data_IF_107415864753
#
_entry.id   IF_107415864753
#
_cell.length_a   1.000
_cell.length_b   1.000
_cell.length_c   1.000
_cell.angle_alpha   90.00
_cell.angle_beta   90.00
_cell.angle_gamma   90.00
#
_symmetry.space_group_name_H-M   'P 1'
#
loop_
_entity.id
_entity.type
_entity.pdbx_description
1 polymer ?
#
# COMPACT_ATOMS: atom_id res chain seq x y z
N UNK A 1 -17.76 -11.10 17.01
CA UNK A 1 -17.53 -10.30 16.41
C UNK A 1 -18.13 -9.10 17.22
N UNK A 2 -17.47 -7.86 17.36
CA UNK A 2 -18.02 -6.82 18.36
C UNK A 2 -18.91 -5.98 17.17
N UNK A 3 -19.96 -5.38 17.75
CA UNK A 3 -21.12 -4.58 17.03
C UNK A 3 -20.61 -3.72 16.12
N UNK A 4 -19.43 -2.90 16.74
CA UNK A 4 -18.20 -1.65 16.22
C UNK A 4 -17.01 -2.13 15.92
N UNK A 5 -16.50 -1.83 14.24
CA UNK A 5 -15.23 -1.83 14.26
C UNK A 5 -14.94 -0.40 14.51
N UNK A 6 -13.41 -0.83 15.08
CA UNK A 6 -12.78 0.90 15.14
C UNK A 6 -11.69 0.60 14.33
N UNK A 7 -11.57 1.58 13.73
CA UNK A 7 -10.40 1.61 12.41
C UNK A 7 -9.75 2.75 12.62
N UNK A 8 -8.51 3.19 13.08
CA UNK A 8 -7.17 4.17 13.29
C UNK A 8 -6.56 4.10 12.28
N UNK A 9 -5.68 5.65 11.39
CA UNK A 9 -5.44 5.68 10.71
C UNK A 9 -3.83 6.45 11.13
N UNK A 10 -2.91 5.88 10.47
CA UNK A 10 -1.50 6.34 11.09
C UNK A 10 -0.42 6.73 10.38
N UNK A 11 -0.86 7.45 8.83
CA UNK A 11 -0.27 8.20 7.86
C UNK A 11 -1.59 8.65 6.54
N UNK A 12 -1.26 9.58 6.29
CA UNK A 12 -1.96 10.48 5.50
C UNK A 12 -1.17 10.43 3.91
N UNK A 13 0.35 10.20 4.24
CA UNK A 13 1.36 10.19 2.84
C UNK A 13 2.72 9.41 2.99
N UNK A 14 3.57 9.60 2.27
CA UNK A 14 4.91 9.25 2.24
C UNK A 14 5.46 10.48 3.18
N UNK A 15 6.40 9.83 4.46
CA UNK A 15 7.20 10.98 4.99
C UNK A 15 5.95 11.55 6.37
N UNK A 16 5.33 11.24 6.58
CA UNK A 16 4.16 11.88 8.03
C UNK A 16 4.94 10.96 8.71
N UNK A 17 4.24 11.49 10.05
CA UNK A 17 4.47 11.28 11.60
C UNK A 17 5.21 9.64 12.09
N UNK A 18 6.47 9.75 12.43
CA UNK A 18 6.79 8.39 12.34
C UNK A 18 5.96 7.19 13.36
N UNK A 19 6.19 8.57 14.89
CA UNK A 19 5.33 7.90 15.83
C UNK A 19 4.05 7.53 15.84
N UNK A 20 3.01 7.64 14.85
CA UNK A 20 1.60 8.15 14.30
C UNK A 20 1.28 6.50 15.33
N UNK A 21 1.86 5.43 14.12
CA UNK A 21 1.33 3.62 14.72
C UNK A 21 1.40 3.60 16.10
N UNK A 22 2.57 3.82 16.62
CA UNK A 22 2.76 3.73 17.98
C UNK A 22 1.54 4.58 19.02
N UNK A 23 1.27 5.80 18.50
CA UNK A 23 0.00 6.37 19.41
C UNK A 23 -1.45 5.59 19.54
N UNK A 24 -1.60 5.34 18.07
CA UNK A 24 -3.13 4.65 17.48
C UNK A 24 -2.59 3.55 18.48
N UNK A 25 -1.92 2.46 18.27
CA UNK A 25 -1.90 1.41 18.82
C UNK A 25 -1.79 1.44 20.41
N UNK A 26 -1.20 2.29 21.25
CA UNK A 26 -1.22 2.96 22.52
C UNK A 26 -2.29 3.43 23.32
N UNK A 27 -2.60 3.97 22.12
CA UNK A 27 -3.81 5.06 22.92
C UNK A 27 -4.87 4.51 22.13
N UNK A 28 -5.36 3.36 22.32
CA UNK A 28 -6.36 2.57 21.88
C UNK A 28 -7.43 2.67 22.88
N UNK A 29 -8.61 1.79 22.65
CA UNK A 29 -8.52 0.86 22.03
C UNK A 29 -9.16 0.55 20.58
N UNK A 30 -8.54 0.43 19.34
CA UNK A 30 -8.65 0.20 18.00
C UNK A 30 -8.66 -1.96 17.50
N UNK A 31 -9.23 -1.77 16.60
CA UNK A 31 -9.18 -3.27 15.90
C UNK A 31 -8.47 -3.47 14.50
N UNK A 32 -8.59 -2.11 13.99
CA UNK A 32 -7.26 -2.39 12.64
C UNK A 32 -6.70 -1.07 12.58
N UNK A 33 -5.24 -1.20 12.34
CA UNK A 33 -4.20 0.12 12.07
C UNK A 33 -4.38 0.35 10.64
N UNK A 34 -4.36 1.37 10.20
CA UNK A 34 -4.22 1.75 8.50
C UNK A 34 -3.33 2.65 8.58
N UNK A 35 -2.48 2.47 7.44
CA UNK A 35 -1.85 3.68 7.07
C UNK A 35 -1.55 4.15 4.89
N UNK A 36 -2.18 5.27 5.10
CA UNK A 36 -1.76 5.24 3.76
C UNK A 36 -0.35 6.31 3.39
N UNK A 37 0.35 6.07 2.22
CA UNK A 37 1.25 6.75 1.99
C UNK A 37 1.70 6.86 0.60
N UNK A 38 0.49 6.39 -0.42
CA UNK A 38 0.58 6.98 -1.95
C UNK A 38 0.23 8.36 -2.03
N UNK A 39 0.55 9.31 -2.94
CA UNK A 39 0.82 10.34 -3.67
C UNK A 39 1.12 10.06 -4.95
N UNK A 40 0.85 10.74 -5.65
CA UNK A 40 1.39 10.84 -7.68
C UNK A 40 2.87 11.14 -7.16
N UNK A 41 3.43 12.02 -6.39
CA UNK A 41 4.62 11.94 -6.06
C UNK A 41 5.65 10.50 -5.58
N UNK A 42 4.88 10.07 -4.94
CA UNK A 42 4.85 9.17 -3.73
C UNK A 42 5.58 8.18 -5.41
N UNK A 43 4.43 8.06 -6.48
CA UNK A 43 4.80 6.88 -7.20
C UNK A 43 5.90 7.14 -8.03
N UNK A 44 6.18 8.46 -8.51
CA UNK A 44 7.28 8.65 -9.21
C UNK A 44 8.60 8.54 -8.57
N UNK A 45 8.66 8.82 -6.69
CA UNK A 45 9.97 7.97 -6.33
C UNK A 45 10.10 6.62 -5.68
N UNK A 46 8.67 6.10 -5.77
CA UNK A 46 8.76 4.55 -5.81
C UNK A 46 9.45 3.66 -7.02
N UNK A 47 8.95 4.36 -8.20
CA UNK A 47 9.13 3.93 -9.51
C UNK A 47 10.79 4.00 -9.80
N UNK A 48 11.21 5.18 -9.39
CA UNK A 48 12.92 5.83 -9.50
C UNK A 48 14.05 4.40 -8.40
N UNK A 49 13.11 4.33 -7.62
CA UNK A 49 13.79 3.31 -6.27
C UNK A 49 13.68 1.86 -6.95
N UNK A 50 12.68 1.75 -7.71
CA UNK A 50 12.15 -0.27 -8.60
C UNK A 50 13.48 -0.06 -9.63
N UNK A 51 13.99 0.75 -10.09
CA UNK A 51 14.96 1.14 -10.98
C UNK A 51 16.05 0.87 -10.09
N UNK A 52 16.23 1.63 -9.61
CA UNK A 52 17.84 1.48 -9.07
C UNK A 52 18.31 0.91 -8.11
N UNK A 53 17.24 -0.08 -7.63
CA UNK A 53 17.77 -1.18 -6.30
C UNK A 53 17.08 -2.55 -6.86
N UNK A 54 17.96 -3.24 -6.43
CA UNK A 54 17.74 -4.66 -6.66
C UNK A 54 16.01 -4.95 -6.16
N UNK A 55 16.26 -4.53 -4.50
CA UNK A 55 14.85 -4.50 -3.97
C UNK A 55 14.31 -3.15 -3.45
N UNK A 56 13.14 -2.63 -4.16
CA UNK A 56 12.90 -1.23 -4.02
C UNK A 56 11.49 -1.33 -4.74
N UNK A 57 10.78 0.52 -4.99
CA UNK A 57 9.61 0.29 -5.57
C UNK A 57 8.00 0.30 -3.88
N UNK A 58 8.58 0.33 -2.82
CA UNK A 58 7.80 0.26 -2.10
C UNK A 58 8.28 1.11 -0.66
N UNK A 59 7.33 1.74 0.41
CA UNK A 59 7.48 3.00 1.00
C UNK A 59 8.40 2.49 2.46
N UNK A 60 9.60 2.65 2.19
CA UNK A 60 10.49 1.76 3.72
C UNK A 60 10.06 2.38 4.61
N UNK A 61 9.47 3.82 5.14
CA UNK A 61 9.34 4.07 6.40
C UNK A 61 8.07 3.53 6.98
N UNK A 62 7.19 2.36 6.53
CA UNK A 62 6.38 2.01 6.91
C UNK A 62 7.07 0.73 7.64
N UNK A 63 7.86 0.07 7.23
CA UNK A 63 8.75 -0.80 7.64
C UNK A 63 8.89 -0.52 8.91
N UNK A 64 9.76 0.59 9.17
CA UNK A 64 10.32 1.24 10.67
C UNK A 64 8.82 1.42 11.62
N UNK A 65 7.71 1.96 10.97
CA UNK A 65 6.74 1.65 11.95
C UNK A 65 5.96 0.66 12.30
N UNK A 66 6.12 -0.42 11.57
CA UNK A 66 5.81 -1.80 11.78
C UNK A 66 6.72 -2.39 13.13
N UNK A 67 8.33 -2.24 12.92
CA UNK A 67 8.91 -2.68 13.70
C UNK A 67 8.31 -2.29 15.17
N UNK A 68 7.92 -1.23 15.82
CA UNK A 68 7.77 -0.71 17.05
C UNK A 68 6.27 -1.05 17.37
N UNK A 69 4.84 -1.35 16.54
CA UNK A 69 3.92 -1.91 16.77
C UNK A 69 3.47 -3.24 16.28
N UNK A 70 4.37 -4.06 15.61
CA UNK A 70 3.58 -5.17 15.51
C UNK A 70 3.68 -6.25 16.29
N UNK A 71 4.47 -6.17 17.50
CA UNK A 71 4.28 -7.01 18.64
C UNK A 71 3.03 -6.67 19.12
N UNK A 72 2.66 -5.28 19.36
CA UNK A 72 1.31 -5.24 20.38
C UNK A 72 0.47 -5.15 19.86
N UNK A 73 0.61 -5.08 18.53
CA UNK A 73 -0.49 -5.32 17.20
C UNK A 73 -1.00 -6.79 17.63
N UNK A 74 -0.33 -7.95 17.10
CA UNK A 74 -0.73 -8.97 17.53
C UNK A 74 -1.16 -9.45 18.68
N UNK A 75 -0.25 -8.90 20.18
CA UNK A 75 -1.15 -9.52 21.42
C UNK A 75 -2.28 -8.76 21.61
N UNK A 76 -3.00 -7.73 21.02
CA UNK A 76 -4.51 -7.32 21.06
C UNK A 76 -4.79 -7.89 19.88
N UNK A 77 -4.62 -8.40 18.99
CA UNK A 77 -5.48 -8.77 17.78
C UNK A 77 -5.70 -7.41 17.08
N UNK A 78 -5.16 -7.01 17.11
CA UNK A 78 -5.08 -5.26 15.72
C UNK A 78 -4.53 -5.95 14.57
N UNK A 79 -5.46 -5.86 13.65
CA UNK A 79 -4.90 -6.13 12.05
C UNK A 79 -4.53 -4.77 11.33
N UNK A 80 -3.27 -4.69 10.82
CA UNK A 80 -2.81 -3.75 10.08
C UNK A 80 -3.06 -3.93 8.66
N UNK A 81 -3.29 -2.95 7.78
CA UNK A 81 -4.05 -2.43 6.34
C UNK A 81 -2.97 -1.70 5.54
N UNK A 82 -2.26 -2.04 4.69
CA UNK A 82 -1.61 -0.46 4.34
C UNK A 82 -1.03 -0.42 2.73
N UNK A 83 -1.30 0.56 2.43
CA UNK A 83 -1.16 0.69 1.10
C UNK A 83 0.70 1.30 0.55
N UNK A 84 1.22 0.77 1.48
CA UNK A 84 2.85 0.97 1.33
C UNK A 84 3.58 0.28 0.61
N UNK A 85 3.38 -0.89 0.05
CA UNK A 85 3.12 -1.23 -0.53
C UNK A 85 3.66 -0.78 -1.99
N UNK A 86 2.87 0.22 -2.45
CA UNK A 86 2.91 1.08 -3.68
C UNK A 86 3.39 0.08 -5.02
N UNK A 87 4.85 0.14 -5.79
CA UNK A 87 5.20 -0.71 -7.12
C UNK A 87 5.23 -2.16 -7.05
N UNK A 88 5.75 -2.46 -5.49
CA UNK A 88 6.16 -3.90 -5.24
C UNK A 88 5.89 -4.22 -3.94
N UNK A 89 4.06 -4.64 -3.89
CA UNK A 89 3.50 -5.52 -2.83
C UNK A 89 3.72 -6.67 -2.04
N UNK A 90 4.57 -7.33 -3.52
CA UNK A 90 5.15 -8.36 -2.84
C UNK A 90 6.48 -8.30 -2.37
N UNK A 91 7.33 -7.58 -2.53
CA UNK A 91 8.56 -7.65 -1.66
C UNK A 91 8.32 -6.65 -0.41
N UNK A 92 7.36 -5.99 -0.10
CA UNK A 92 7.07 -5.44 0.96
C UNK A 92 6.52 -6.51 1.93
N UNK A 93 5.61 -7.42 1.53
CA UNK A 93 5.13 -8.44 2.43
C UNK A 93 6.55 -8.94 2.45
N UNK A 94 7.40 -9.82 1.48
CA UNK A 94 8.52 -10.82 2.08
C UNK A 94 9.40 -9.76 3.40
N UNK A 95 9.55 -8.09 3.33
CA UNK A 95 9.93 -7.45 4.14
C UNK A 95 9.30 -7.67 5.80
N UNK A 96 8.21 -7.92 5.42
CA UNK A 96 7.24 -7.60 6.56
C UNK A 96 7.73 -8.88 7.76
N UNK A 97 7.77 -9.97 6.36
CA UNK A 97 7.99 -11.69 7.19
C UNK A 97 9.31 -11.79 7.60
N UNK A 98 10.23 -10.87 7.16
CA UNK A 98 11.42 -10.70 7.21
C UNK A 98 11.36 -9.94 8.70
N UNK A 99 10.64 -9.20 9.53
CA UNK A 99 10.86 -8.83 11.09
C UNK A 99 9.75 -9.61 11.74
N UNK A 100 9.01 -9.99 11.08
CA UNK A 100 7.91 -10.43 12.04
C UNK A 100 9.02 -12.32 12.41
N UNK A 101 9.69 -12.74 11.55
CA UNK A 101 10.70 -13.46 11.71
C UNK A 101 11.93 -13.18 12.64
N UNK A 102 12.17 -11.52 12.75
CA UNK A 102 13.05 -11.07 13.46
C UNK A 102 12.85 -10.97 15.13
N UNK A 103 11.88 -11.07 14.94
CA UNK A 103 10.70 -10.28 16.59
C UNK A 103 10.55 -12.07 16.75
N UNK A 104 10.41 -12.66 16.31
CA UNK A 104 9.81 -14.37 16.87
C UNK A 104 8.09 -14.40 17.19
N UNK A 105 7.71 -13.67 16.22
CA UNK A 105 6.53 -13.84 15.62
C UNK A 105 5.51 -14.48 14.62
N UNK A 106 4.56 -15.43 14.61
CA UNK A 106 4.12 -15.68 14.14
C UNK A 106 3.13 -15.28 13.21
N UNK A 107 2.68 -14.13 12.10
CA UNK A 107 1.98 -13.31 11.45
C UNK A 107 1.72 -13.82 10.20
N UNK A 108 0.42 -13.93 9.64
CA UNK A 108 -0.12 -14.23 8.46
C UNK A 108 0.17 -12.97 7.58
N UNK A 109 0.85 -12.67 6.60
CA UNK A 109 1.08 -11.67 5.72
C UNK A 109 0.22 -11.81 4.62
N UNK A 110 -0.52 -11.24 4.05
CA UNK A 110 -1.29 -11.07 2.59
C UNK A 110 -0.65 -9.53 1.82
N UNK A 111 -0.40 -10.05 0.41
CA UNK A 111 -0.47 -8.46 -0.58
C UNK A 111 -1.68 -8.68 -1.77
N UNK A 112 -2.38 -7.67 -2.42
CA UNK A 112 -2.60 -7.48 -3.01
C UNK A 112 -2.29 -7.17 -4.33
N UNK A 113 -2.38 -7.80 -5.47
CA UNK A 113 -1.75 -7.42 -6.76
C UNK A 113 -3.17 -7.29 -8.08
N UNK A 114 -2.50 -6.65 -9.44
CA UNK A 114 -2.94 -6.45 -10.11
C UNK A 114 -3.41 -5.21 -10.81
N UNK A 115 -3.20 -4.35 -9.27
CA UNK A 115 -3.05 -2.58 -10.04
C UNK A 115 -2.01 -2.10 -11.03
N UNK A 116 -0.93 -3.10 -11.49
CA UNK A 116 0.05 -2.61 -12.96
C UNK A 116 -0.72 -2.94 -13.95
N UNK A 117 -1.02 -1.47 -14.56
CA UNK A 117 -1.25 -1.54 -16.00
C UNK A 117 -0.66 -1.38 -17.19
N UNK A 118 1.03 -0.94 -16.60
CA UNK A 118 1.96 -0.57 -17.46
C UNK A 118 2.06 -1.52 -18.41
N UNK A 119 2.09 -2.41 -17.84
CA UNK A 119 2.21 -3.77 -19.54
C UNK A 119 1.37 -3.80 -20.47
N UNK A 120 0.22 -3.01 -19.72
CA UNK A 120 -1.10 -3.53 -21.12
C UNK A 120 -1.97 -1.88 -21.59
N UNK A 121 -0.58 -1.34 -21.08
CA UNK A 121 -0.97 0.22 -21.87
C UNK A 121 -1.33 0.26 -23.54
N UNK A 122 -0.29 -1.05 -24.06
CA UNK A 122 -0.74 -1.13 -25.45
C UNK A 122 -2.07 -1.43 -25.86
N UNK A 123 -2.50 -2.45 -25.44
CA UNK A 123 -3.81 -3.39 -25.63
C UNK A 123 -4.59 -2.66 -25.55
N UNK A 124 -5.18 -1.50 -24.34
CA UNK A 124 -5.97 -1.04 -23.96
C UNK A 124 -5.65 0.10 -24.96
N UNK A 125 -5.02 0.94 -25.39
CA UNK A 125 -4.77 2.27 -26.73
C UNK A 125 -5.30 1.12 -28.05
N UNK A 126 -4.73 -0.06 -27.86
CA UNK A 126 -5.18 -0.25 -29.61
C UNK A 126 -6.73 -0.75 -29.31
N UNK A 127 -7.02 -0.74 -28.31
CA UNK A 127 -8.82 -1.32 -27.64
C UNK A 127 -9.68 0.14 -28.21
N UNK A 128 -9.10 1.09 -28.49
CA UNK A 128 -9.78 2.46 -28.54
C UNK A 128 -9.27 3.49 -26.90
N UNK A 129 -9.08 2.87 -25.60
CA UNK A 129 -8.81 4.08 -24.80
C UNK A 129 -7.79 4.56 -25.37
N UNK A 130 -8.20 6.37 -24.93
CA UNK A 130 -7.06 7.44 -25.18
C UNK A 130 -6.38 8.04 -24.15
N UNK A 131 -6.91 7.53 -22.81
CA UNK A 131 -6.10 7.87 -21.92
C UNK A 131 -5.95 9.61 -21.76
N UNK A 132 -7.09 10.27 -22.15
CA UNK A 132 -6.90 12.45 -21.94
C UNK A 132 -6.38 12.37 -21.04
N UNK A 133 -5.46 13.00 -20.68
CA UNK A 133 -5.05 13.75 -19.30
C UNK A 133 -5.96 14.78 -19.21
N UNK A 134 -6.46 14.81 -17.98
CA UNK A 134 -7.46 15.60 -16.82
C UNK A 134 -7.39 16.81 -17.30
N UNK A 135 -6.03 17.67 -17.08
CA UNK A 135 -6.07 18.90 -17.41
C UNK A 135 -5.73 19.49 -18.64
N UNK A 136 -5.35 19.01 -19.83
CA UNK A 136 -4.68 19.24 -20.71
C UNK A 136 -5.49 18.72 -21.80
N UNK A 137 -6.54 17.88 -21.59
CA UNK A 137 -7.26 16.76 -23.07
C UNK A 137 -5.94 16.11 -23.55
N UNK A 138 -5.24 16.02 -23.37
CA UNK A 138 -4.38 15.21 -24.74
C UNK A 138 -4.35 13.81 -24.39
N UNK A 139 -4.18 13.10 -25.24
CA UNK A 139 -4.32 12.23 -25.00
C UNK A 139 -3.00 11.63 -24.96
N UNK A 140 -2.65 10.14 -24.18
CA UNK A 140 -1.63 9.62 -23.63
C UNK A 140 -0.83 9.33 -24.88
N UNK A 141 -1.19 9.28 -25.98
CA UNK A 141 -0.48 8.46 -27.62
C UNK A 141 -0.09 9.69 -27.97
N UNK A 142 -0.42 10.95 -27.63
CA UNK A 142 0.25 12.51 -28.06
C UNK A 142 0.90 13.13 -27.43
N UNK A 143 1.24 12.39 -26.37
CA UNK A 143 2.32 13.22 -25.20
C UNK A 143 3.69 12.73 -25.61
N UNK A 144 4.36 13.47 -25.20
CA UNK A 144 6.12 13.38 -25.65
C UNK A 144 6.41 12.53 -24.10
N UNK A 145 5.98 12.80 -23.26
CA UNK A 145 6.72 11.59 -21.80
C UNK A 145 6.37 10.86 -21.95
N UNK A 146 7.31 9.76 -21.32
CA UNK A 146 7.63 8.43 -20.93
C UNK A 146 6.57 8.06 -20.28
N UNK A 147 5.56 7.24 -20.46
CA UNK A 147 5.12 6.39 -19.35
C UNK A 147 5.96 5.91 -18.25
N UNK A 148 5.95 6.33 -17.05
CA UNK A 148 6.59 5.60 -15.62
C UNK A 148 5.64 4.40 -15.30
N UNK A 149 4.43 4.54 -15.04
CA UNK A 149 3.39 3.80 -14.32
C UNK A 149 2.13 4.01 -14.85
N UNK A 150 1.54 2.75 -14.69
CA UNK A 150 -0.35 3.22 -15.19
C UNK A 150 -0.65 2.41 -13.84
N UNK A 151 -1.57 2.41 -12.74
CA UNK A 151 -2.45 2.49 -11.62
C UNK A 151 -3.78 2.03 -11.73
N UNK A 152 -4.50 0.53 -11.35
CA UNK A 152 -5.75 1.15 -10.81
C UNK A 152 -6.29 1.31 -9.54
N UNK A 153 -7.09 1.67 -9.13
CA UNK A 153 -7.42 1.99 -7.48
C UNK A 153 -8.47 0.97 -7.74
N UNK A 154 -7.61 -0.48 -6.66
CA UNK A 154 -9.05 -2.02 -6.54
C UNK A 154 -9.34 -1.42 -6.01
N UNK A 155 -9.48 -1.23 -5.05
CA UNK A 155 -10.93 -0.60 -3.61
C UNK A 155 -10.56 -1.62 -2.28
N UNK A 156 -11.27 -2.28 -2.13
CA UNK A 156 -10.94 -3.17 -0.97
C UNK A 156 -11.56 -4.40 -0.80
N UNK A 157 -11.84 -4.93 -2.04
CA UNK A 157 -12.68 -6.23 -1.71
C UNK A 157 -11.44 -7.16 -1.88
N UNK A 158 -10.02 -6.66 -2.43
CA UNK A 158 -8.99 -7.89 -2.04
C UNK A 158 -8.55 -7.92 -0.48
N UNK A 159 -8.37 -6.55 0.35
CA UNK A 159 -8.43 -6.56 1.54
C UNK A 159 -9.44 -7.18 2.42
N UNK A 160 -10.58 -7.11 1.89
CA UNK A 160 -11.70 -7.94 2.79
C UNK A 160 -11.38 -9.38 2.57
N UNK A 161 -11.15 -10.15 1.52
CA UNK A 161 -10.18 -11.55 1.30
C UNK A 161 -9.39 -11.88 2.11
N UNK A 162 -8.48 -10.84 1.82
CA UNK A 162 -7.41 -11.24 2.44
C UNK A 162 -7.22 -10.95 3.80
N UNK A 163 -8.20 -10.60 4.80
CA UNK A 163 -8.65 -10.38 5.99
C UNK A 163 -9.91 -11.74 6.56
N UNK A 164 -10.39 -11.95 5.52
CA UNK A 164 -11.59 -13.20 5.68
C UNK A 164 -10.66 -14.73 5.67
N UNK A 165 -9.34 -14.87 4.78
CA UNK A 165 -8.48 -15.33 4.81
C UNK A 165 -7.67 -15.49 6.27
N UNK A 166 -7.71 -15.08 7.16
CA UNK A 166 -7.07 -14.59 8.22
C UNK A 166 -5.50 -13.56 8.42
N UNK A 167 -5.61 -12.73 7.27
CA UNK A 167 -4.06 -12.15 7.61
C UNK A 167 -4.12 -11.28 8.72
N UNK A 168 -3.24 -11.04 9.16
CA UNK A 168 -2.41 -10.36 9.82
C UNK A 168 -2.40 -8.60 9.68
N UNK A 169 -1.69 -8.96 9.08
CA UNK A 169 -0.67 -7.71 7.81
C UNK A 169 -1.16 -7.74 6.35
N UNK A 170 -2.30 -6.29 5.78
CA UNK A 170 -2.48 -6.81 4.61
C UNK A 170 -1.59 -5.71 3.87
N UNK A 171 -1.06 -6.41 2.83
CA UNK A 171 -0.10 -4.68 2.09
C UNK A 171 -1.22 -4.48 0.99
N UNK A 172 -1.04 -3.58 0.37
CA UNK A 172 -1.53 -3.14 -0.59
C UNK A 172 -0.67 -2.26 -1.37
N UNK A 173 -1.00 -2.62 -3.46
CA UNK A 173 -0.79 -1.38 -3.87
C UNK A 173 -1.36 -0.36 -4.12
N UNK A 174 -1.81 0.17 -5.19
CA UNK A 174 -2.73 0.98 -4.88
C UNK A 174 -4.10 0.59 -4.92
N UNK A 175 -5.12 1.09 -3.99
CA UNK A 175 -6.33 0.56 -3.98
C UNK A 175 -7.73 1.76 -3.62
N UNK A 176 -6.74 2.85 -3.00
CA UNK A 176 -7.91 4.01 -2.70
C UNK A 176 -7.28 5.37 -2.99
N UNK A 177 -7.47 6.11 -3.11
CA UNK A 177 -6.87 7.34 -3.08
C UNK A 177 -8.59 8.40 -2.21
N UNK A 178 -7.55 8.76 -0.37
CA UNK A 178 -8.21 9.37 0.44
C UNK A 178 -9.15 10.85 0.29
N UNK A 179 -8.03 11.21 -1.07
CA UNK A 179 -8.00 12.80 -0.79
C UNK A 179 -9.50 13.20 -2.40
N UNK A 180 -10.18 11.51 -2.75
CA UNK A 180 -10.85 12.32 -3.92
C UNK A 180 -12.49 11.41 -3.55
#
# INVERSE_FOLDING_TARGET
MTEVIKIANCSGFYGDKLSAAREMVEGGPIDVLTGDYLAELTMAILYNQKMTRDIGGYVGTFLKQLRDVLLPCVEQNIKIVSNAGGLNPAAMAQAVNDIARELNLDVKVAYIDGDDLAPRMAEFQAAGEAFSNMDTGVPLKDNKNTLLTANAYLGAWGIKEALDSGADVVICPRVTDAAW
#
